data_IF_782086575691
#
_entry.id   IF_782086575691
#
_cell.length_a   1.000
_cell.length_b   1.000
_cell.length_c   1.000
_cell.angle_alpha   90.00
_cell.angle_beta   90.00
_cell.angle_gamma   90.00
#
_symmetry.space_group_name_H-M   'P 1'
#
loop_
_entity.id
_entity.type
_entity.pdbx_description
1 polymer ?
#
# COMPACT_ATOMS: atom_id res chain seq x y z
N UNK A 1 4.36 -15.64 -21.48
CA UNK A 1 4.52 -15.81 -19.46
C UNK A 1 3.57 -15.03 -19.48
N UNK A 2 2.68 -15.09 -18.67
CA UNK A 2 1.70 -14.05 -17.82
C UNK A 2 3.01 -13.90 -16.36
N UNK A 3 2.11 -12.94 -15.32
CA UNK A 3 3.19 -12.67 -14.09
C UNK A 3 2.97 -13.94 -13.54
N UNK A 4 1.24 -13.73 -13.37
CA UNK A 4 1.23 -14.95 -12.50
C UNK A 4 1.96 -16.64 -12.79
N UNK A 5 2.01 -17.00 -13.62
CA UNK A 5 2.85 -18.17 -14.42
C UNK A 5 3.91 -18.19 -13.85
N UNK A 6 4.57 -16.78 -14.21
CA UNK A 6 6.19 -16.24 -13.66
C UNK A 6 6.30 -16.33 -12.31
N UNK A 7 5.18 -16.29 -11.39
CA UNK A 7 5.22 -15.76 -10.00
C UNK A 7 5.26 -17.57 -9.44
N UNK A 8 4.16 -18.16 -9.63
CA UNK A 8 4.02 -19.33 -9.67
C UNK A 8 4.90 -20.60 -9.81
N UNK A 9 5.98 -20.15 -11.15
CA UNK A 9 7.06 -20.78 -11.41
C UNK A 9 8.39 -20.53 -10.59
N UNK A 10 8.16 -20.08 -9.87
CA UNK A 10 9.43 -19.50 -9.18
C UNK A 10 9.87 -20.26 -8.30
N UNK A 11 11.05 -20.84 -8.02
CA UNK A 11 11.93 -21.76 -7.42
C UNK A 11 12.23 -20.78 -5.74
N UNK A 12 12.06 -19.32 -6.26
CA UNK A 12 12.39 -18.48 -4.94
C UNK A 12 10.79 -18.47 -3.51
N UNK A 13 11.17 -19.35 -2.48
CA UNK A 13 10.25 -19.57 -1.34
C UNK A 13 10.41 -18.38 -0.67
N UNK A 14 10.95 -17.56 0.05
CA UNK A 14 10.82 -16.25 0.49
C UNK A 14 9.99 -15.30 -0.88
N UNK A 15 10.22 -15.64 -1.57
CA UNK A 15 9.29 -14.88 -2.86
C UNK A 15 7.74 -15.26 -3.00
N UNK A 16 7.74 -16.69 -2.94
CA UNK A 16 6.45 -17.25 -2.71
C UNK A 16 5.31 -17.19 -1.30
N UNK A 17 6.36 -17.21 -0.15
CA UNK A 17 5.98 -16.55 0.92
C UNK A 17 5.33 -15.53 1.34
N UNK A 18 5.75 -14.50 0.97
CA UNK A 18 5.48 -13.01 0.68
C UNK A 18 4.03 -12.51 -0.23
N UNK A 19 4.30 -13.62 -0.87
CA UNK A 19 2.86 -13.38 -1.98
C UNK A 19 1.33 -14.26 -0.83
N UNK A 20 1.95 -14.86 -0.54
CA UNK A 20 1.28 -15.66 0.29
C UNK A 20 0.51 -14.59 1.73
N UNK A 21 1.18 -13.92 2.05
CA UNK A 21 1.16 -12.70 3.15
C UNK A 21 0.20 -12.04 2.69
N UNK A 22 0.71 -11.55 1.52
CA UNK A 22 -0.17 -10.72 0.30
C UNK A 22 -1.46 -11.28 -0.13
N UNK A 23 -1.61 -12.01 0.09
CA UNK A 23 -3.02 -12.92 -0.77
C UNK A 23 -2.88 -13.10 -1.70
N UNK A 24 -1.87 -13.13 -2.67
CA UNK A 24 -1.54 -13.45 -4.17
C UNK A 24 -1.33 -11.91 -4.71
N UNK A 25 -1.92 -11.21 -4.10
CA UNK A 25 -1.72 -9.23 -5.04
C UNK A 25 -0.51 -8.90 -5.37
N UNK A 26 -0.30 -9.37 -6.87
CA UNK A 26 0.60 -8.65 -7.30
C UNK A 26 0.54 -7.86 -8.56
N UNK A 27 1.23 -6.63 -9.22
CA UNK A 27 1.44 -6.25 -10.55
C UNK A 27 2.59 -6.28 -11.25
N UNK A 28 2.48 -5.97 -11.96
CA UNK A 28 4.07 -5.87 -12.73
C UNK A 28 3.87 -4.08 -13.41
N UNK A 29 4.92 -3.66 -14.03
CA UNK A 29 5.13 -2.48 -14.18
C UNK A 29 6.68 -2.23 -15.09
N UNK A 30 6.47 -1.59 -16.31
CA UNK A 30 7.48 -1.32 -17.40
C UNK A 30 7.52 0.14 -17.11
N UNK A 31 8.15 0.59 -16.42
CA UNK A 31 8.49 1.97 -15.95
C UNK A 31 8.91 2.66 -17.18
N UNK A 32 9.55 2.25 -18.69
CA UNK A 32 9.74 3.41 -19.85
C UNK A 32 8.12 3.15 -20.24
N UNK A 33 7.13 2.61 -19.97
CA UNK A 33 6.18 2.35 -21.14
C UNK A 33 5.79 3.99 -21.18
N UNK A 34 4.85 4.17 -21.99
CA UNK A 34 4.09 5.39 -22.20
C UNK A 34 2.89 5.55 -23.19
N UNK A 35 2.32 6.50 -23.00
CA UNK A 35 0.99 6.37 -23.26
C UNK A 35 0.04 5.28 -22.66
N UNK A 36 -1.20 4.58 -23.82
CA UNK A 36 -1.69 3.29 -23.37
C UNK A 36 -1.25 2.58 -23.01
N UNK A 37 -0.49 1.97 -23.09
CA UNK A 37 0.33 1.14 -22.08
C UNK A 37 0.91 1.06 -20.57
N UNK A 38 1.03 2.80 -20.40
CA UNK A 38 1.02 2.95 -18.62
C UNK A 38 -0.08 3.18 -18.32
N UNK A 39 -0.96 3.68 -18.99
CA UNK A 39 -2.35 3.70 -18.29
C UNK A 39 -2.73 2.32 -18.29
N UNK A 40 -2.86 1.58 -19.03
CA UNK A 40 -3.50 0.21 -18.91
C UNK A 40 -2.74 -0.36 -17.70
N UNK A 41 -1.18 -0.48 -17.48
CA UNK A 41 -0.74 -0.76 -16.14
C UNK A 41 -0.89 0.16 -15.00
N UNK A 42 -0.90 1.50 -14.82
CA UNK A 42 -1.89 1.90 -14.06
C UNK A 42 -3.48 1.35 -13.48
N UNK A 43 -3.95 1.51 -14.47
CA UNK A 43 -5.66 0.99 -14.19
C UNK A 43 -5.14 -0.35 -13.41
N UNK A 44 -4.45 -1.21 -14.14
CA UNK A 44 -4.40 -2.66 -13.45
C UNK A 44 -4.21 -2.35 -11.51
N UNK A 45 -3.20 -1.60 -11.47
CA UNK A 45 -2.95 -1.46 -9.95
C UNK A 45 -4.28 -0.70 -9.20
N UNK A 46 -4.79 0.08 -9.97
CA UNK A 46 -5.66 0.80 -9.11
C UNK A 46 -6.92 -0.15 -8.98
N UNK A 47 -7.12 -1.79 -9.90
CA UNK A 47 -8.58 -2.13 -9.77
C UNK A 47 -7.93 -2.73 -8.61
N UNK A 48 -6.65 -3.64 -8.51
CA UNK A 48 -5.68 -4.29 -7.48
C UNK A 48 -6.23 -3.80 -6.02
N UNK A 49 -5.76 -2.32 -5.89
CA UNK A 49 -6.10 -1.26 -4.31
C UNK A 49 -7.90 -1.46 -3.91
N UNK A 50 -8.24 -1.08 -5.34
CA UNK A 50 -9.72 -1.11 -5.39
C UNK A 50 -10.77 -2.17 -4.69
N UNK A 51 -9.69 -3.33 -4.96
CA UNK A 51 -10.25 -4.79 -4.38
C UNK A 51 -9.70 -5.17 -2.87
N UNK A 52 -8.72 -4.59 -2.72
CA UNK A 52 -7.57 -4.91 -1.48
C UNK A 52 -8.73 -4.04 -0.52
N UNK A 53 -9.20 -2.81 -0.64
CA UNK A 53 -10.58 -1.81 0.12
C UNK A 53 -11.96 -2.32 0.36
N UNK A 54 -12.18 -3.65 -0.26
CA UNK A 54 -13.31 -4.10 -0.37
C UNK A 54 -14.42 -3.08 -0.91
N UNK A 55 -14.18 -2.33 -1.55
CA UNK A 55 -14.89 -1.49 -2.55
C UNK A 55 -15.35 -0.24 -1.77
N UNK A 56 -14.63 -0.12 -0.36
CA UNK A 56 -14.63 1.10 0.27
C UNK A 56 -13.54 1.92 0.48
N UNK A 57 -13.66 2.94 -0.39
CA UNK A 57 -12.67 4.04 -0.63
C UNK A 57 -11.99 4.67 0.74
N UNK A 58 -13.03 4.77 1.43
CA UNK A 58 -12.35 5.58 2.41
C UNK A 58 -11.71 4.85 3.91
N UNK A 59 -11.95 3.37 3.84
CA UNK A 59 -10.97 1.99 4.54
C UNK A 59 -9.37 2.74 4.45
N UNK A 60 -8.75 2.09 5.15
CA UNK A 60 -7.12 2.61 5.21
C UNK A 60 -6.68 1.62 5.95
N UNK A 61 -5.58 1.39 6.22
CA UNK A 61 -5.10 0.58 6.88
C UNK A 61 -4.35 1.74 8.49
N UNK A 62 -5.03 1.37 9.55
CA UNK A 62 -4.70 2.31 11.04
C UNK A 62 -4.03 1.11 11.84
N UNK A 63 -3.69 1.98 13.02
CA UNK A 63 -3.23 1.09 13.99
C UNK A 63 -2.92 2.95 15.05
N UNK A 64 -2.50 2.11 16.70
CA UNK A 64 -2.67 3.02 17.60
C UNK A 64 -1.50 4.06 17.11
N UNK A 65 -0.85 4.22 16.56
CA UNK A 65 0.41 5.49 15.97
C UNK A 65 -0.66 6.41 15.03
N UNK A 66 -1.35 5.54 13.98
CA UNK A 66 -1.65 6.40 13.34
C UNK A 66 -2.95 7.30 13.98
N UNK A 67 -4.04 6.31 14.92
CA UNK A 67 -5.19 6.62 15.53
C UNK A 67 -4.78 8.01 16.64
N UNK A 68 -3.40 8.19 17.43
CA UNK A 68 -2.33 9.19 17.50
C UNK A 68 -2.31 10.08 16.96
N UNK A 69 -1.94 10.22 15.50
CA UNK A 69 -1.44 11.03 15.29
C UNK A 69 -2.67 11.66 14.34
N UNK A 70 -3.58 11.11 14.27
CA UNK A 70 -4.87 12.14 13.99
C UNK A 70 -5.22 12.54 15.39
N UNK A 71 -5.29 12.58 16.38
CA UNK A 71 -5.57 13.43 17.58
C UNK A 71 -4.87 14.24 17.67
N UNK A 72 -3.37 14.61 17.42
CA UNK A 72 -2.07 15.41 17.39
C UNK A 72 -2.82 16.44 16.40
N UNK A 73 -3.31 15.82 14.90
CA UNK A 73 -3.01 16.46 14.23
C UNK A 73 -4.73 17.50 14.72
N UNK A 74 -5.17 17.67 14.81
CA UNK A 74 -6.52 17.62 15.40
C UNK A 74 -6.82 19.25 16.65
N UNK A 75 -5.31 18.71 17.26
CA UNK A 75 -5.23 20.05 18.34
C UNK A 75 -4.54 21.08 18.06
N UNK A 76 -5.51 22.13 18.28
CA UNK A 76 -4.84 23.70 17.87
C UNK A 76 -4.14 24.17 18.96
N UNK A 77 -3.76 23.77 20.32
CA UNK A 77 -2.80 24.60 21.11
C UNK A 77 -1.61 24.22 21.32
N UNK A 78 -1.25 23.49 20.52
CA UNK A 78 -0.13 23.04 19.97
C UNK A 78 0.56 22.92 18.50
N UNK A 79 2.07 23.29 18.42
CA UNK A 79 2.72 23.65 16.96
C UNK A 79 2.74 22.11 16.48
N UNK A 80 2.55 22.23 15.11
CA UNK A 80 3.26 20.90 14.22
C UNK A 80 4.31 20.08 14.48
N UNK A 81 5.25 21.11 15.26
CA UNK A 81 6.47 20.17 15.58
C UNK A 81 6.62 19.76 17.05
N UNK A 82 5.88 20.13 18.30
CA UNK A 82 5.32 19.76 19.38
C UNK A 82 4.76 18.41 18.84
N UNK A 83 3.85 18.26 18.43
CA UNK A 83 2.86 17.15 17.73
C UNK A 83 3.94 16.31 17.30
N UNK A 84 4.78 16.33 16.43
CA UNK A 84 5.52 15.01 16.07
C UNK A 84 6.16 15.05 17.36
N UNK A 85 7.14 15.86 17.99
CA UNK A 85 8.01 14.90 19.70
C UNK A 85 6.84 14.03 20.30
N UNK A 86 5.58 14.49 20.24
CA UNK A 86 4.79 13.44 21.57
C UNK A 86 4.33 12.34 20.61
N UNK A 87 4.46 12.58 19.51
CA UNK A 87 4.12 11.08 18.48
C UNK A 87 5.53 10.04 18.50
N UNK A 88 6.22 10.53 18.54
CA UNK A 88 8.10 9.88 18.55
C UNK A 88 7.99 9.23 20.05
N UNK A 89 7.51 9.82 21.22
CA UNK A 89 7.62 9.31 22.31
C UNK A 89 6.97 7.64 22.08
N UNK A 90 6.23 7.12 21.07
CA UNK A 90 5.45 6.39 20.60
C UNK A 90 6.02 5.27 20.00
N UNK A 91 6.93 5.27 19.70
CA UNK A 91 7.49 4.56 18.32
C UNK A 91 8.65 3.72 19.50
#
# INVERSE_FOLDING_TARGET
NSLRQYVAGTDNAALQELLRHCGGRCCAFNNRAAGAERDAQAGELLALVHQMLGGDLSAHYTNKLYSQATQLLGRNDTDFEKKCELLAEQV
#
